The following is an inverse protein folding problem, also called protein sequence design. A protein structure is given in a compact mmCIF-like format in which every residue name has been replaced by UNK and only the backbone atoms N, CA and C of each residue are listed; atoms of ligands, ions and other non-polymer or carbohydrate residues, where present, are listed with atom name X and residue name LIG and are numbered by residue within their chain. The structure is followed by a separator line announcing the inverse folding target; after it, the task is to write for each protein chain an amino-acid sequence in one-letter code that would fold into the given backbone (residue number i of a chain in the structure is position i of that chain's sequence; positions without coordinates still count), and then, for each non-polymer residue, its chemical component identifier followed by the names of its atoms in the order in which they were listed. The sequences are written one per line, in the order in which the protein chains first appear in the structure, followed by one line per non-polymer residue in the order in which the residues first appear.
data_IF_176554840319
#
_entry.id   IF_176554840319
#
_cell.length_a   1.000
_cell.length_b   1.000
_cell.length_c   1.000
_cell.angle_alpha   90.00
_cell.angle_beta   90.00
_cell.angle_gamma   90.00
#
_symmetry.space_group_name_H-M   'P 1'
#
loop_
_entity.id
_entity.type
_entity.pdbx_description
1 polymer ?
#
# COMPACT_ATOMS: atom_id res chain seq x y z
N UNK A 1 6.43 -50.25 -1.49
CA UNK A 1 5.08 -49.92 -2.02
C UNK A 1 5.19 -48.40 -2.34
N UNK A 2 5.61 -48.03 -3.40
CA UNK A 2 5.70 -46.43 -3.30
C UNK A 2 4.09 -45.64 -3.40
N UNK A 3 3.32 -46.36 -3.84
CA UNK A 3 1.80 -46.15 -4.31
C UNK A 3 0.96 -45.56 -3.13
N UNK A 4 1.16 -46.42 -2.21
CA UNK A 4 0.28 -46.33 -0.78
C UNK A 4 1.35 -44.97 -0.24
N UNK A 5 2.14 -44.77 -0.08
CA UNK A 5 3.06 -43.62 -0.16
C UNK A 5 2.44 -42.37 -0.59
N UNK A 6 2.40 -42.27 -1.84
CA UNK A 6 1.72 -41.67 -2.60
C UNK A 6 0.09 -41.01 -2.21
N UNK A 7 -0.32 -42.21 -1.85
CA UNK A 7 -1.60 -41.94 -1.69
C UNK A 7 -1.99 -41.29 -0.37
N UNK A 8 -1.29 -41.33 0.84
CA UNK A 8 -1.37 -40.98 1.53
C UNK A 8 -0.55 -39.37 1.60
N UNK A 9 0.19 -39.16 0.62
CA UNK A 9 0.21 -37.63 0.77
C UNK A 9 -0.63 -36.68 0.31
N UNK A 10 -1.46 -37.21 -0.31
CA UNK A 10 -3.53 -36.75 -0.61
C UNK A 10 -3.97 -36.41 0.16
N UNK A 11 -4.17 -36.79 1.77
CA UNK A 11 -4.53 -36.41 2.83
C UNK A 11 -4.14 -35.36 3.28
N UNK A 12 -6.03 -35.11 3.48
CA UNK A 12 -6.13 -33.43 3.56
C UNK A 12 -4.60 -32.68 4.63
N UNK A 13 -4.42 -33.74 5.81
CA UNK A 13 -3.63 -33.47 6.78
C UNK A 13 -2.02 -33.65 6.90
N UNK A 14 -1.66 -34.39 6.17
CA UNK A 14 -0.22 -34.85 5.50
C UNK A 14 -0.08 -33.43 4.81
N UNK A 15 -0.74 -33.19 3.55
CA UNK A 15 -0.58 -31.62 3.20
C UNK A 15 -0.51 -30.52 3.54
N UNK A 16 -1.19 -30.24 4.67
CA UNK A 16 -1.20 -29.27 5.72
C UNK A 16 -0.03 -29.60 6.83
N UNK A 17 0.59 -30.18 6.87
CA UNK A 17 1.70 -30.41 7.39
C UNK A 17 3.11 -30.30 6.83
N UNK A 18 3.15 -31.09 5.24
CA UNK A 18 3.60 -30.29 4.75
C UNK A 18 4.48 -29.07 4.08
N UNK A 19 3.16 -28.67 3.63
CA UNK A 19 2.92 -26.76 3.74
C UNK A 19 3.51 -26.34 4.58
N UNK A 20 3.21 -26.43 6.00
CA UNK A 20 3.98 -25.99 7.02
C UNK A 20 5.19 -25.79 7.26
N UNK A 21 5.91 -27.24 7.14
CA UNK A 21 7.16 -27.63 6.96
C UNK A 21 8.02 -26.55 6.14
N UNK A 22 7.23 -26.81 4.81
CA UNK A 22 7.70 -26.25 3.88
C UNK A 22 7.91 -24.12 3.93
N UNK A 23 6.85 -23.88 4.46
CA UNK A 23 6.99 -22.66 4.93
C UNK A 23 7.78 -22.07 6.03
N UNK A 24 7.59 -23.44 6.73
CA UNK A 24 8.80 -23.20 7.92
C UNK A 24 10.05 -22.82 7.13
N UNK A 25 10.65 -23.78 6.54
CA UNK A 25 11.66 -23.98 5.63
C UNK A 25 12.36 -22.73 5.12
N UNK A 26 11.19 -22.45 4.22
CA UNK A 26 11.52 -20.79 3.16
C UNK A 26 11.70 -19.54 4.33
N UNK A 27 10.83 -19.68 5.40
CA UNK A 27 10.82 -18.61 6.16
C UNK A 27 12.35 -18.44 6.97
N UNK A 28 12.88 -19.22 7.35
CA UNK A 28 14.27 -20.04 7.90
C UNK A 28 15.10 -19.19 6.66
N UNK A 29 14.97 -19.24 5.25
CA UNK A 29 15.83 -19.06 4.13
C UNK A 29 15.44 -18.03 3.42
N UNK A 30 14.07 -17.15 3.94
CA UNK A 30 14.00 -15.75 4.01
C UNK A 30 14.80 -14.94 4.73
N UNK A 31 16.03 -14.97 4.55
CA UNK A 31 17.06 -13.90 5.43
C UNK A 31 16.26 -12.67 4.71
N UNK A 32 15.70 -11.86 5.53
CA UNK A 32 15.32 -10.60 5.07
C UNK A 32 17.10 -9.74 5.15
N UNK A 33 17.14 -9.45 3.73
CA UNK A 33 18.33 -8.86 3.80
C UNK A 33 18.17 -7.54 4.11
N UNK A 34 19.33 -6.94 5.50
CA UNK A 34 19.18 -5.50 5.92
C UNK A 34 19.18 -4.87 5.10
N UNK A 35 19.74 -4.86 3.66
CA UNK A 35 19.44 -3.88 2.63
C UNK A 35 18.74 -4.79 1.57
N UNK A 36 17.73 -4.33 1.00
CA UNK A 36 16.89 -4.91 -0.24
C UNK A 36 17.51 -4.71 -0.80
N UNK A 37 18.04 -4.79 -2.54
CA UNK A 37 18.13 -3.86 -3.37
C UNK A 37 16.86 -3.01 -3.86
N UNK A 38 17.20 -2.28 -3.93
CA UNK A 38 15.87 -1.13 -4.46
C UNK A 38 16.05 -0.81 -5.67
N UNK A 39 15.80 -1.44 -6.85
CA UNK A 39 15.97 -0.79 -7.79
C UNK A 39 15.20 0.46 -7.96
N UNK A 40 15.45 1.42 -8.14
CA UNK A 40 15.22 2.90 -8.45
C UNK A 40 14.75 3.12 -9.57
N UNK A 41 13.50 2.91 -9.99
CA UNK A 41 12.76 3.06 -11.31
C UNK A 41 12.18 4.25 -10.52
N UNK A 42 12.60 5.39 -11.96
CA UNK A 42 12.44 7.22 -11.91
C UNK A 42 11.03 6.49 -12.68
N UNK A 43 9.82 6.87 -12.21
CA UNK A 43 8.76 6.94 -13.34
C UNK A 43 8.15 8.09 -13.33
N UNK A 44 8.29 8.81 -14.77
CA UNK A 44 7.84 10.25 -15.10
C UNK A 44 5.91 10.35 -15.40
N UNK A 45 6.12 11.16 -15.34
CA UNK A 45 4.15 11.41 -15.74
C UNK A 45 4.08 11.14 -17.36
N UNK A 46 4.89 11.37 -18.08
CA UNK A 46 5.09 10.90 -19.46
C UNK A 46 5.23 10.13 -19.61
N UNK A 47 5.40 8.77 -18.21
CA UNK A 47 5.91 7.60 -19.02
C UNK A 47 4.20 6.58 -18.56
N UNK A 48 3.28 7.68 -18.15
CA UNK A 48 1.80 6.79 -17.94
C UNK A 48 0.77 6.65 -19.42
N UNK A 49 1.08 6.04 -19.84
CA UNK A 49 -0.53 6.01 -21.32
C UNK A 49 -1.65 5.87 -20.76
N UNK A 50 -2.54 6.82 -21.95
CA UNK A 50 -3.77 7.06 -22.25
C UNK A 50 -4.24 5.74 -21.84
N UNK A 51 -5.04 5.04 -20.82
CA UNK A 51 -6.21 4.11 -20.77
C UNK A 51 -7.68 4.35 -20.59
N UNK A 52 -8.56 3.23 -20.56
CA UNK A 52 -9.64 3.49 -20.89
C UNK A 52 -10.10 3.04 -19.73
N UNK A 53 -11.48 3.98 -18.76
CA UNK A 53 -11.51 3.36 -17.29
C UNK A 53 -13.12 2.91 -17.49
N UNK A 54 -13.54 1.81 -17.03
CA UNK A 54 -15.14 1.58 -17.03
C UNK A 54 -15.26 1.86 -15.96
N UNK A 55 -14.83 2.37 -14.81
CA UNK A 55 -15.57 2.28 -12.98
C UNK A 55 -15.59 4.38 -13.20
N UNK A 56 -16.48 4.97 -12.00
CA UNK A 56 -16.69 5.99 -11.95
C UNK A 56 -15.12 6.87 -12.08
N UNK A 57 -15.50 8.27 -12.55
CA UNK A 57 -14.17 8.56 -12.54
C UNK A 57 -14.55 10.54 -11.97
N UNK A 58 -13.80 11.10 -11.45
CA UNK A 58 -13.98 12.60 -11.33
C UNK A 58 -12.67 13.16 -11.73
N UNK A 59 -12.79 14.59 -12.23
CA UNK A 59 -12.45 15.58 -12.51
C UNK A 59 -11.27 16.26 -11.40
N UNK A 60 -9.79 16.12 -11.46
CA UNK A 60 -9.10 17.38 -10.12
C UNK A 60 -7.74 18.17 -10.69
N UNK A 61 -7.41 19.04 -9.79
CA UNK A 61 -6.53 19.98 -10.44
C UNK A 61 -5.07 19.31 -10.04
N UNK A 62 -5.29 19.28 -8.86
CA UNK A 62 -3.70 18.46 -8.21
C UNK A 62 -3.35 17.32 -8.55
N UNK A 63 -3.61 16.55 -9.86
CA UNK A 63 -3.56 15.40 -10.47
C UNK A 63 -3.00 15.27 -11.68
N UNK A 64 -1.88 14.54 -12.09
CA UNK A 64 -1.40 14.24 -13.52
C UNK A 64 -2.72 13.49 -14.30
N UNK A 65 -3.56 13.35 -13.89
CA UNK A 65 -5.01 12.24 -14.71
C UNK A 65 -5.86 13.08 -14.65
N UNK A 66 -6.30 13.18 -16.46
CA UNK A 66 -7.34 14.53 -16.81
C UNK A 66 -8.98 13.47 -15.92
N UNK A 67 -8.77 12.75 -15.35
CA UNK A 67 -10.25 11.79 -14.55
C UNK A 67 -9.10 10.80 -14.17
N UNK A 68 -9.79 10.83 -12.50
CA UNK A 68 -9.73 10.07 -11.43
C UNK A 68 -10.28 9.23 -11.20
N UNK A 69 -10.25 8.04 -11.75
CA UNK A 69 -11.18 6.49 -11.25
C UNK A 69 -11.14 6.36 -9.78
N UNK A 70 -12.36 6.00 -8.92
CA UNK A 70 -12.20 5.68 -7.71
C UNK A 70 -13.64 4.86 -7.56
N UNK A 71 -13.30 4.08 -6.38
CA UNK A 71 -14.39 2.77 -6.62
C UNK A 71 -15.17 2.64 -5.20
N UNK A 72 -15.02 3.57 -4.82
CA UNK A 72 -16.00 3.52 -3.46
C UNK A 72 -16.22 5.44 -2.97
N UNK A 73 -17.12 5.39 -2.16
CA UNK A 73 -17.35 6.95 -1.44
C UNK A 73 -16.60 7.52 -0.76
N UNK A 74 -15.63 6.76 0.03
CA UNK A 74 -14.45 6.52 0.70
C UNK A 74 -13.35 7.60 0.19
N UNK A 75 -12.84 6.78 -0.99
CA UNK A 75 -11.79 7.64 -1.87
C UNK A 75 -12.57 8.60 -2.86
N UNK A 76 -13.78 8.61 -3.41
CA UNK A 76 -13.59 9.97 -3.93
C UNK A 76 -13.66 10.73 -3.13
N UNK A 77 -14.27 11.23 -1.82
CA UNK A 77 -14.35 12.34 -0.85
C UNK A 77 -13.12 12.48 -0.32
N UNK A 78 -12.05 11.31 -0.43
CA UNK A 78 -10.80 11.50 -0.29
C UNK A 78 -10.07 12.19 -1.40
N UNK A 79 -10.08 11.68 -2.54
CA UNK A 79 -10.06 12.93 -3.51
C UNK A 79 -9.97 14.05 -3.62
N UNK A 80 -11.28 14.05 -3.28
CA UNK A 80 -12.16 15.86 -3.27
C UNK A 80 -11.20 16.57 -1.90
N UNK A 81 -11.02 15.82 -0.97
CA UNK A 81 -9.86 16.63 0.33
C UNK A 81 -8.62 16.74 -0.16
N UNK A 82 -8.00 15.61 -0.75
CA UNK A 82 -6.88 16.26 -1.12
C UNK A 82 -6.45 16.96 -2.27
N UNK A 83 -7.91 17.68 -3.17
CA UNK A 83 -7.58 18.44 -4.25
C UNK A 83 -7.87 19.96 -3.33
N UNK A 84 -8.37 19.78 -2.34
CA UNK A 84 -8.81 20.90 -1.95
C UNK A 84 -7.86 21.45 -1.04
N UNK A 85 -6.93 20.74 -0.09
CA UNK A 85 -6.45 21.00 0.80
C UNK A 85 -4.84 21.81 0.80
N UNK A 86 -4.63 22.92 1.48
CA UNK A 86 -3.18 23.59 0.65
C UNK A 86 -2.34 23.00 1.14
N UNK A 87 -2.07 21.91 2.21
CA UNK A 87 -0.83 21.38 2.16
C UNK A 87 -0.16 20.41 0.74
N UNK A 88 -1.25 19.78 0.35
CA UNK A 88 -0.95 18.69 -0.76
C UNK A 88 -0.88 19.81 -2.02
N UNK A 89 0.54 19.86 -2.58
CA UNK A 89 0.92 20.21 -3.81
C UNK A 89 0.61 19.26 -4.96
N UNK A 90 0.28 17.62 -4.91
CA UNK A 90 0.70 16.43 -6.16
C UNK A 90 -0.28 15.59 -5.10
N UNK A 91 -0.75 15.21 -6.15
CA UNK A 91 -1.37 13.38 -5.59
C UNK A 91 -1.38 12.41 -6.98
N UNK A 92 -1.38 10.89 -6.96
CA UNK A 92 -1.67 10.35 -8.12
C UNK A 92 -2.26 8.96 -7.14
N UNK A 93 -3.75 8.81 -7.67
CA UNK A 93 -4.09 7.05 -7.24
C UNK A 93 -2.88 6.18 -8.12
N UNK A 94 -2.40 5.28 -7.09
CA UNK A 94 -1.52 4.43 -7.55
C UNK A 94 -2.49 2.97 -7.98
N UNK A 95 -2.50 3.01 -9.38
CA UNK A 95 -2.81 1.90 -9.41
C UNK A 95 -2.07 0.66 -10.94
N UNK A 96 -1.88 -0.55 -11.28
CA UNK A 96 -1.45 -0.72 -12.49
C UNK A 96 -1.30 0.25 -13.27
N UNK A 97 -1.89 0.93 -14.03
CA UNK A 97 -1.81 1.56 -14.88
C UNK A 97 -1.51 3.05 -14.94
N UNK A 98 -0.95 3.45 -13.78
CA UNK A 98 -0.02 4.66 -13.26
C UNK A 98 0.72 4.66 -12.55
N UNK A 99 1.30 4.74 -11.25
CA UNK A 99 2.16 4.22 -10.77
C UNK A 99 3.01 3.07 -10.22
N UNK A 100 2.22 2.21 -10.03
CA UNK A 100 2.13 0.51 -9.94
C UNK A 100 3.06 0.40 -9.04
N UNK A 101 3.33 1.12 -7.89
CA UNK A 101 4.13 1.06 -6.58
C UNK A 101 3.24 0.04 -6.26
N UNK A 102 4.46 -1.02 -5.61
CA UNK A 102 3.96 -2.30 -5.24
C UNK A 102 4.75 -2.94 -3.65
N UNK A 103 4.17 -2.45 -2.92
CA UNK A 103 5.36 -3.20 -1.59
C UNK A 103 5.04 -4.65 -1.18
N UNK A 104 6.10 -5.09 -1.18
CA UNK A 104 6.33 -6.74 -0.59
C UNK A 104 6.03 -7.39 0.50
N UNK A 105 4.73 -7.86 1.36
CA UNK A 105 4.51 -8.16 2.71
C UNK A 105 4.50 -9.58 2.49
N UNK A 106 4.59 -10.35 3.99
CA UNK A 106 3.85 -11.27 4.63
C UNK A 106 2.88 -11.78 4.90
N UNK A 107 1.79 -12.46 4.18
CA UNK A 107 0.62 -12.35 4.89
C UNK A 107 0.53 -12.98 6.17
N UNK A 108 -0.84 -13.43 6.85
CA UNK A 108 -0.97 -14.21 7.93
C UNK A 108 -0.53 -15.43 8.19
N UNK A 109 -0.86 -16.37 6.69
CA UNK A 109 -0.62 -17.42 6.13
C UNK A 109 1.02 -17.92 5.86
N UNK A 110 2.19 -16.75 5.71
CA UNK A 110 3.22 -16.78 5.89
C UNK A 110 3.77 -16.55 3.68
N UNK A 111 2.94 -16.20 3.33
CA UNK A 111 3.00 -16.26 1.98
C UNK A 111 3.44 -14.94 1.24
N UNK A 112 4.58 -14.94 0.59
CA UNK A 112 4.78 -13.38 -0.13
C UNK A 112 3.85 -12.86 -0.49
N UNK A 113 3.56 -11.46 -0.49
CA UNK A 113 2.28 -11.14 -1.41
C UNK A 113 3.03 -9.57 -1.42
N UNK A 114 2.32 -9.00 -2.83
CA UNK A 114 2.17 -7.46 -3.11
C UNK A 114 1.22 -6.91 -2.78
N UNK A 115 1.19 -5.81 -2.14
CA UNK A 115 0.67 -4.36 -1.65
C UNK A 115 0.42 -3.41 -2.28
N UNK A 116 -0.56 -3.22 -3.09
CA UNK A 116 -0.73 -1.56 -3.55
C UNK A 116 -1.47 -0.49 -3.51
N UNK A 117 -0.97 0.38 -2.53
CA UNK A 117 -1.75 1.48 -1.35
C UNK A 117 -2.38 1.96 -2.43
N UNK A 118 -3.27 2.97 -1.81
CA UNK A 118 -4.47 3.41 -2.86
C UNK A 118 -3.70 4.59 -3.40
N UNK A 119 -2.75 5.62 -2.89
CA UNK A 119 -2.31 6.89 -3.30
C UNK A 119 -0.77 7.10 -2.48
N UNK A 120 -0.02 7.83 -3.59
CA UNK A 120 0.96 8.75 -3.25
C UNK A 120 0.59 10.20 -3.23
N UNK A 121 1.16 10.73 -2.36
CA UNK A 121 0.87 12.40 -2.05
C UNK A 121 1.66 13.47 -2.00
N UNK A 122 2.08 14.60 -2.41
CA UNK A 122 3.38 15.39 -2.24
C UNK A 122 3.13 16.37 -1.57
N UNK A 123 3.72 17.11 -0.64
CA UNK A 123 2.99 17.73 0.29
C UNK A 123 4.95 18.66 -0.20
N UNK A 124 5.10 19.72 0.74
CA UNK A 124 6.08 20.44 0.23
C UNK A 124 7.31 19.82 0.76
N UNK A 125 7.43 19.50 1.94
CA UNK A 125 8.44 18.43 2.72
C UNK A 125 8.53 17.37 2.87
N UNK A 126 7.13 16.78 2.06
CA UNK A 126 7.03 15.06 2.30
C UNK A 126 6.31 14.50 0.95
N UNK A 127 6.85 13.22 0.87
CA UNK A 127 6.21 11.88 0.04
C UNK A 127 5.78 11.43 1.19
N UNK A 128 3.90 11.49 0.86
CA UNK A 128 2.81 10.46 1.46
C UNK A 128 2.60 9.42 0.60
N UNK A 129 3.00 8.18 1.08
CA UNK A 129 2.09 6.52 0.82
C UNK A 129 1.24 6.18 1.71
N UNK A 130 -0.09 6.55 1.43
CA UNK A 130 -1.70 6.75 1.76
C UNK A 130 -2.73 5.36 1.32
N UNK A 131 -3.24 4.82 2.53
CA UNK A 131 -3.85 4.07 2.42
C UNK A 131 -4.96 4.39 2.69
N UNK A 132 -6.51 4.55 2.38
CA UNK A 132 -7.92 4.63 2.71
C UNK A 132 -8.17 3.11 3.45
N UNK A 133 -9.13 3.24 4.40
CA UNK A 133 -9.77 1.67 4.70
C UNK A 133 -10.48 1.92 5.55
N UNK A 134 -12.05 1.06 4.95
CA UNK A 134 -13.31 1.24 5.60
C UNK A 134 -13.35 0.25 6.33
N UNK A 135 -12.87 -1.46 5.91
CA UNK A 135 -12.90 -2.30 6.75
C UNK A 135 -11.51 -2.65 7.34
N UNK A 136 -11.06 -2.85 8.78
CA UNK A 136 -10.19 -3.82 9.20
C UNK A 136 -9.91 -4.98 8.45
N UNK A 137 -9.03 -5.76 7.47
CA UNK A 137 -8.38 -6.98 7.42
C UNK A 137 -7.32 -7.51 8.25
N UNK A 138 -7.22 -8.95 8.39
CA UNK A 138 -6.44 -9.90 9.09
C UNK A 138 -4.74 -8.99 9.09
N UNK A 139 -4.57 -9.14 7.92
CA UNK A 139 -3.24 -8.48 7.05
C UNK A 139 -2.78 -6.92 7.21
N UNK A 140 -3.92 -6.18 7.77
CA UNK A 140 -3.20 -4.91 7.72
C UNK A 140 -2.27 -4.23 8.08
N UNK A 141 -1.97 -5.24 9.76
CA UNK A 141 -0.94 -4.72 10.49
C UNK A 141 0.43 -5.36 9.84
N UNK A 142 0.74 -6.13 9.05
CA UNK A 142 2.14 -6.69 8.11
C UNK A 142 1.78 -5.65 7.14
N UNK A 143 0.62 -5.24 6.39
CA UNK A 143 1.35 -4.35 5.82
C UNK A 143 1.57 -3.06 6.04
N UNK A 144 0.96 -2.15 7.03
CA UNK A 144 1.39 -1.13 7.48
C UNK A 144 2.61 -1.12 8.02
N UNK A 145 2.93 -2.12 8.43
CA UNK A 145 4.97 -2.10 9.08
C UNK A 145 5.57 -2.40 7.83
N UNK A 146 5.21 -2.96 7.01
CA UNK A 146 5.91 -3.14 5.95
C UNK A 146 5.71 -2.09 4.89
N UNK A 147 5.13 -1.26 4.73
CA UNK A 147 4.52 0.20 4.35
C UNK A 147 5.42 1.35 4.55
N UNK A 148 5.62 1.07 6.57
CA UNK A 148 6.29 2.35 7.29
C UNK A 148 8.23 1.91 6.58
N UNK A 149 8.48 0.57 7.05
CA UNK A 149 10.04 0.38 6.92
C UNK A 149 10.53 0.75 5.49
N UNK A 150 9.39 0.45 4.47
CA UNK A 150 9.44 0.78 2.77
C UNK A 150 10.03 2.44 2.91
N UNK A 151 9.10 2.88 3.36
CA UNK A 151 9.06 4.57 3.00
C UNK A 151 10.14 5.11 4.16
N UNK A 152 11.14 4.51 5.40
CA UNK A 152 12.33 5.07 5.87
C UNK A 152 13.48 4.43 5.06
N UNK A 153 13.78 3.47 4.25
CA UNK A 153 13.89 2.91 3.39
C UNK A 153 14.44 3.93 2.13
N UNK A 154 13.30 4.34 1.31
CA UNK A 154 13.11 5.23 0.59
C UNK A 154 13.86 6.91 0.72
N UNK A 155 13.50 7.20 2.30
CA UNK A 155 13.70 7.77 2.70
C UNK A 155 15.31 8.25 2.55
N UNK A 156 15.59 7.28 3.58
CA UNK A 156 17.62 6.94 3.69
C UNK A 156 18.09 7.09 2.21
N UNK A 157 17.63 6.79 0.82
CA UNK A 157 17.96 6.31 -0.32
C UNK A 157 18.15 7.61 -1.20
N UNK A 158 17.04 8.39 -0.81
CA UNK A 158 16.66 9.27 -1.72
C UNK A 158 16.80 10.95 -1.67
N UNK A 159 16.90 11.16 -0.41
CA UNK A 159 17.14 13.03 -0.09
C UNK A 159 15.90 13.34 0.16
N UNK A 160 14.79 12.25 0.14
CA UNK A 160 13.28 12.89 0.43
C UNK A 160 12.98 12.11 1.60
N UNK A 161 12.04 12.54 2.25
CA UNK A 161 11.51 12.15 3.35
C UNK A 161 9.89 11.54 2.97
N UNK A 162 9.48 10.06 3.11
CA UNK A 162 8.74 9.43 2.77
C UNK A 162 8.36 8.95 3.82
N UNK A 163 6.74 8.93 4.26
CA UNK A 163 5.87 8.35 5.55
C UNK A 163 4.72 7.97 4.86
N UNK A 164 3.97 6.87 5.74
CA UNK A 164 3.13 6.03 5.58
C UNK A 164 2.05 7.08 6.60
N UNK A 165 0.78 7.33 5.70
CA UNK A 165 -0.30 7.37 6.62
C UNK A 165 -1.55 6.59 6.16
N UNK A 166 -2.18 5.95 7.07
CA UNK A 166 -3.35 5.35 6.99
C UNK A 166 -4.93 6.14 7.68
N UNK A 167 -5.19 6.26 6.69
CA UNK A 167 -6.87 6.76 6.76
C UNK A 167 -7.98 5.96 7.05
N UNK A 168 -8.48 5.66 8.12
CA UNK A 168 -9.57 5.27 8.55
C UNK A 168 -11.13 5.76 8.03
N UNK A 169 -11.86 5.41 7.44
CA UNK A 169 -13.24 5.90 7.36
C UNK A 169 -13.82 6.35 8.60
N UNK A 170 -13.81 6.04 9.56
CA UNK A 170 -14.62 6.44 11.05
C UNK A 170 -13.56 8.04 11.04
N UNK A 171 -12.60 7.59 11.04
CA UNK A 171 -11.11 9.34 11.39
C UNK A 171 -11.45 9.93 9.89
N UNK A 172 -12.05 9.89 9.21
CA UNK A 172 -11.90 10.85 7.54
C UNK A 172 -13.79 11.43 7.93
N UNK A 173 -14.93 10.78 8.11
CA UNK A 173 -15.92 11.07 8.60
C UNK A 173 -16.20 11.84 9.42
N UNK A 174 -15.84 11.60 10.75
CA UNK A 174 -15.34 12.27 12.01
C UNK A 174 -15.27 14.45 11.57
N UNK A 175 -15.15 14.07 10.63
CA UNK A 175 -14.55 15.66 10.09
C UNK A 175 -13.71 16.58 10.95
N UNK A 176 -13.48 17.55 10.17
CA UNK A 176 -12.83 18.90 11.10
C UNK A 176 -11.28 18.76 10.35
N UNK A 177 -10.64 18.63 9.47
CA UNK A 177 -9.54 18.28 9.00
C UNK A 177 -9.45 19.15 8.25
N UNK A 178 -8.69 20.55 7.74
CA UNK A 178 -8.48 21.08 6.54
C UNK A 178 -6.96 21.38 6.26
N UNK A 179 -5.94 19.66 6.20
CA UNK A 179 -4.93 19.52 6.17
C UNK A 179 -4.43 18.22 6.18
N UNK A 180 -3.53 17.89 5.24
CA UNK A 180 -3.57 16.36 5.24
C UNK A 180 -2.47 15.93 6.55
N UNK A 181 -1.69 17.30 7.07
CA UNK A 181 -1.49 16.84 8.50
C UNK A 181 -2.12 17.04 9.62
N UNK A 182 -2.98 17.13 9.93
CA UNK A 182 -4.16 16.58 10.51
C UNK A 182 -4.15 15.26 10.62
N UNK A 183 -3.99 14.51 9.73
CA UNK A 183 -4.50 12.91 9.87
C UNK A 183 -2.93 12.57 10.29
N UNK A 184 -1.47 12.94 9.70
CA UNK A 184 -0.23 12.52 10.31
C UNK A 184 -0.21 13.04 11.80
N UNK A 185 -1.14 13.72 12.39
CA UNK A 185 -1.00 14.22 13.71
C UNK A 185 -1.95 12.92 14.72
N UNK A 186 -3.05 12.78 14.01
CA UNK A 186 -4.06 11.91 14.37
C UNK A 186 -3.00 10.41 14.62
N UNK A 187 -3.32 10.17 13.94
CA UNK A 187 -1.95 8.86 13.42
C UNK A 187 -0.93 8.82 14.37
N UNK A 188 -0.69 9.89 14.84
CA UNK A 188 1.34 9.47 15.87
C UNK A 188 0.47 9.36 16.99
N UNK A 189 -0.80 9.97 17.08
CA UNK A 189 -1.55 9.72 18.56
C UNK A 189 -2.15 8.38 19.41
N UNK A 190 -2.37 7.88 18.14
CA UNK A 190 -2.96 6.49 18.23
C UNK A 190 -1.68 5.16 18.20
N UNK A 191 -0.70 5.82 18.43
CA UNK A 191 0.87 5.10 18.62
C UNK A 191 1.01 4.55 20.05
N UNK A 192 0.61 5.51 20.93
CA UNK A 192 0.55 5.90 22.28
C UNK A 192 -0.73 5.15 23.28
#
# INVERSE_FOLDING_TARGET
DNIEALKKLNLPVVRKVIISNFIEEINKLVVVEETPILSIFLKKASDIKPFQCSVNTINLRKTILNKVPYSNELEKNFLIFLDHVNDVEAFIKNETRTMNLKIPYVDHAGFLRNYIPDFVVKTPDLMLIVETKGRIDIDVAAKDAQTRRWAQMVSAKTNKNWEFLRVNQSDFDGGGYNSIRDFLILASKQKH
#
